data_IF_013340443276
#
_entry.id   IF_013340443276
#
_cell.length_a   1.000
_cell.length_b   1.000
_cell.length_c   1.000
_cell.angle_alpha   90.00
_cell.angle_beta   90.00
_cell.angle_gamma   90.00
#
_symmetry.space_group_name_H-M   'P 1'
#
loop_
_entity.id
_entity.type
_entity.pdbx_description
1 polymer ?
#
# COMPACT_ATOMS: atom_id res chain seq x y z
N UNK A 1 -8.77 -29.38 -25.08
CA UNK A 1 -7.97 -29.56 -23.26
C UNK A 1 -8.59 -27.39 -22.74
N UNK A 2 -8.94 -27.21 -23.39
CA UNK A 2 -9.77 -25.95 -23.23
C UNK A 2 -10.63 -25.60 -21.95
N UNK A 3 -11.53 -27.11 -21.63
CA UNK A 3 -12.44 -26.24 -20.74
C UNK A 3 -11.97 -26.92 -19.40
N UNK A 4 -10.69 -27.04 -18.95
CA UNK A 4 -9.88 -27.49 -17.74
C UNK A 4 -9.95 -26.23 -17.29
N UNK A 5 -9.37 -25.59 -18.11
CA UNK A 5 -8.76 -24.16 -18.07
C UNK A 5 -10.12 -23.04 -17.95
N UNK A 6 -10.63 -23.05 -18.37
CA UNK A 6 -12.10 -22.06 -18.56
C UNK A 6 -12.89 -22.35 -17.38
N UNK A 7 -12.98 -23.92 -16.58
CA UNK A 7 -13.62 -24.27 -15.46
C UNK A 7 -12.79 -23.25 -13.96
N UNK A 8 -11.47 -23.46 -14.13
CA UNK A 8 -10.63 -23.04 -12.83
C UNK A 8 -10.75 -21.09 -12.99
N UNK A 9 -11.03 -20.76 -14.78
CA UNK A 9 -11.02 -19.45 -14.57
C UNK A 9 -12.58 -19.06 -14.15
N UNK A 10 -13.16 -19.85 -13.94
CA UNK A 10 -14.62 -19.76 -13.18
C UNK A 10 -14.67 -19.84 -11.88
N UNK A 11 -14.13 -20.49 -11.73
CA UNK A 11 -13.79 -20.99 -9.89
C UNK A 11 -13.03 -19.67 -9.04
N UNK A 12 -11.88 -18.88 -10.29
CA UNK A 12 -11.28 -18.51 -9.49
C UNK A 12 -12.30 -16.64 -10.01
N UNK A 13 -13.23 -16.75 -10.54
CA UNK A 13 -14.14 -14.87 -10.71
C UNK A 13 -14.56 -14.55 -9.84
N UNK A 14 -14.16 -13.53 -9.65
CA UNK A 14 -14.46 -12.35 -8.38
C UNK A 14 -16.26 -12.83 -8.31
N UNK A 15 -16.40 -13.19 -9.16
CA UNK A 15 -18.78 -13.18 -8.71
C UNK A 15 -18.35 -14.41 -8.18
N UNK A 16 -17.76 -15.48 -8.15
CA UNK A 16 -17.80 -16.84 -7.99
C UNK A 16 -17.16 -16.89 -6.24
N UNK A 17 -15.98 -16.14 -5.97
CA UNK A 17 -15.34 -16.04 -4.93
C UNK A 17 -15.78 -15.15 -3.63
N UNK A 18 -16.18 -13.93 -3.85
CA UNK A 18 -16.78 -13.17 -2.81
C UNK A 18 -17.72 -12.20 -3.76
N UNK A 19 -18.42 -11.64 -3.16
CA UNK A 19 -19.77 -10.68 -3.94
C UNK A 19 -19.66 -9.61 -3.48
N UNK A 20 -19.33 -9.41 -2.60
CA UNK A 20 -18.65 -7.91 -1.88
C UNK A 20 -17.56 -7.55 -1.98
N UNK A 21 -16.71 -7.78 -2.54
CA UNK A 21 -15.60 -7.01 -3.46
C UNK A 21 -16.08 -6.42 -4.45
N UNK A 22 -16.83 -6.88 -5.44
CA UNK A 22 -17.83 -5.92 -5.99
C UNK A 22 -18.08 -4.75 -6.14
N UNK A 23 -19.45 -5.67 -4.86
CA UNK A 23 -20.68 -4.32 -4.08
C UNK A 23 -19.65 -3.27 -3.27
N UNK A 24 -19.48 -2.30 -3.19
CA UNK A 24 -19.23 -1.41 -2.14
C UNK A 24 -20.05 -1.01 -1.09
N UNK A 25 -19.47 -1.31 -0.18
CA UNK A 25 -20.22 -1.44 1.25
C UNK A 25 -20.81 -0.21 1.32
N UNK A 26 -21.05 0.55 0.82
CA UNK A 26 -21.78 1.71 1.47
C UNK A 26 -23.08 2.16 0.07
N UNK A 27 -23.29 1.33 -0.14
CA UNK A 27 -24.33 1.32 -1.68
C UNK A 27 -25.56 0.64 -0.73
N UNK A 28 -26.25 1.39 -0.80
CA UNK A 28 -27.93 0.74 -0.35
C UNK A 28 -28.35 -0.15 -1.56
N UNK A 29 -28.91 -1.10 -1.26
CA UNK A 29 -29.93 -2.14 -1.88
C UNK A 29 -30.39 -2.10 -3.19
N UNK A 30 -30.97 -0.78 -2.91
CA UNK A 30 -32.01 -0.01 -4.12
C UNK A 30 -31.37 1.02 -5.54
N UNK A 31 -30.28 1.11 -5.41
CA UNK A 31 -29.08 1.94 -6.11
C UNK A 31 -28.46 0.27 -6.62
N UNK A 32 -28.11 -0.59 -6.33
CA UNK A 32 -27.48 -1.61 -7.19
C UNK A 32 -28.70 -1.87 -8.06
N UNK A 33 -29.91 -2.23 -8.28
CA UNK A 33 -31.04 -2.25 -9.25
C UNK A 33 -31.08 -0.88 -10.60
N UNK A 34 -30.26 0.27 -9.68
CA UNK A 34 -30.57 1.43 -10.58
C UNK A 34 -29.16 1.49 -11.39
N UNK A 35 -28.48 1.30 -11.01
CA UNK A 35 -26.71 1.45 -11.50
C UNK A 35 -26.49 0.89 -12.61
N UNK A 36 -27.13 -0.01 -13.48
CA UNK A 36 -26.93 -0.60 -14.79
C UNK A 36 -27.44 0.78 -15.80
N UNK A 37 -27.91 1.67 -15.54
CA UNK A 37 -27.88 2.40 -16.44
C UNK A 37 -27.67 4.15 -15.70
N UNK A 38 -26.19 4.34 -15.55
CA UNK A 38 -25.58 5.66 -16.16
C UNK A 38 -24.34 5.84 -15.86
N UNK A 39 -23.16 5.81 -16.22
CA UNK A 39 -22.03 6.43 -16.43
C UNK A 39 -21.88 7.88 -16.58
N UNK A 40 -23.01 8.85 -17.05
CA UNK A 40 -23.06 9.88 -17.28
C UNK A 40 -23.43 11.07 -16.07
N UNK A 41 -24.24 9.89 -15.49
CA UNK A 41 -24.77 10.57 -13.88
C UNK A 41 -23.87 10.71 -12.91
N UNK A 42 -22.96 9.75 -12.89
CA UNK A 42 -21.86 9.93 -12.08
C UNK A 42 -20.95 10.87 -12.51
N UNK A 43 -20.28 10.78 -13.41
CA UNK A 43 -19.55 12.62 -14.09
C UNK A 43 -20.59 13.64 -13.53
N UNK A 44 -21.57 13.82 -14.23
CA UNK A 44 -22.37 15.01 -13.86
C UNK A 44 -22.11 15.07 -12.00
N UNK A 45 -22.62 14.41 -11.06
CA UNK A 45 -22.79 14.56 -9.82
C UNK A 45 -21.10 14.95 -9.57
N UNK A 46 -19.83 14.15 -9.88
CA UNK A 46 -18.80 14.85 -9.17
C UNK A 46 -18.62 15.91 -10.23
N UNK A 47 -18.85 16.23 -11.25
CA UNK A 47 -18.55 18.03 -11.69
C UNK A 47 -19.10 18.66 -10.98
N UNK A 48 -20.49 18.07 -10.49
CA UNK A 48 -21.19 19.69 -9.53
C UNK A 48 -20.88 19.58 -8.47
N UNK A 49 -20.07 18.34 -7.60
CA UNK A 49 -19.34 18.51 -6.69
C UNK A 49 -17.78 19.44 -6.52
N UNK A 50 -17.16 19.05 -7.78
CA UNK A 50 -15.97 19.79 -7.92
C UNK A 50 -16.06 21.17 -8.51
N UNK A 51 -17.34 21.62 -8.82
CA UNK A 51 -17.65 22.75 -9.45
C UNK A 51 -18.00 23.92 -7.74
N UNK A 52 -18.92 22.95 -6.83
CA UNK A 52 -18.96 23.53 -5.36
C UNK A 52 -17.50 23.39 -4.91
N UNK A 53 -16.39 23.19 -5.02
CA UNK A 53 -15.25 22.57 -4.35
C UNK A 53 -14.53 23.79 -3.95
N UNK A 54 -14.06 24.66 -3.05
CA UNK A 54 -13.66 25.34 -2.56
C UNK A 54 -11.55 25.18 -3.57
N UNK A 55 -10.95 26.21 -3.92
CA UNK A 55 -10.32 26.10 -5.04
C UNK A 55 -8.89 25.84 -3.93
N UNK A 56 -8.08 24.89 -4.20
CA UNK A 56 -6.99 24.01 -4.01
C UNK A 56 -6.07 24.73 -3.22
N UNK A 57 -6.29 24.85 -1.58
CA UNK A 57 -5.20 25.92 -1.13
C UNK A 57 -3.12 25.15 -1.27
N UNK A 58 -2.77 24.39 -2.32
CA UNK A 58 -2.15 23.75 -2.40
C UNK A 58 -0.72 25.11 -2.66
N UNK A 59 -1.34 25.76 -3.42
CA UNK A 59 -0.19 27.11 -3.78
C UNK A 59 -0.20 28.06 -2.72
N UNK A 60 -0.70 28.16 -1.67
CA UNK A 60 -0.70 29.10 -0.28
C UNK A 60 0.58 29.37 0.06
N UNK A 61 1.61 30.50 0.34
CA UNK A 61 2.43 30.81 1.15
C UNK A 61 2.65 29.78 2.54
N UNK A 62 1.54 29.47 3.33
CA UNK A 62 1.55 28.94 4.64
C UNK A 62 1.64 27.40 3.93
N UNK A 63 1.40 26.55 2.82
CA UNK A 63 1.65 25.12 2.49
C UNK A 63 2.76 25.52 2.16
N UNK A 64 3.66 26.39 1.25
CA UNK A 64 4.96 26.16 1.00
C UNK A 64 5.93 26.17 2.11
N UNK A 65 5.28 26.81 3.12
CA UNK A 65 6.33 26.49 4.42
C UNK A 65 5.81 25.14 4.73
N UNK A 66 4.97 24.22 5.18
CA UNK A 66 4.65 22.88 5.43
C UNK A 66 5.51 22.16 4.40
N UNK A 67 5.85 22.57 2.88
CA UNK A 67 6.38 21.88 2.33
C UNK A 67 8.20 22.12 2.72
N UNK A 68 8.17 22.92 2.60
CA UNK A 68 10.14 22.99 3.03
C UNK A 68 9.93 22.43 4.49
N UNK A 69 9.49 22.09 5.60
CA UNK A 69 9.57 21.71 6.57
C UNK A 69 9.47 20.44 6.51
N UNK A 70 8.42 19.79 5.39
CA UNK A 70 8.53 18.34 5.47
C UNK A 70 9.55 17.80 4.70
N UNK A 71 9.86 18.30 3.45
CA UNK A 71 11.04 18.50 3.05
C UNK A 71 12.89 18.29 3.69
N UNK A 72 12.67 18.47 4.52
CA UNK A 72 13.62 19.06 6.27
C UNK A 72 13.61 18.26 6.65
N UNK A 73 12.94 17.74 7.67
CA UNK A 73 12.07 16.87 8.40
C UNK A 73 12.58 15.49 8.48
N UNK A 74 11.43 14.45 6.89
CA UNK A 74 11.62 13.56 6.49
C UNK A 74 12.69 13.55 6.53
N UNK A 75 14.14 13.86 5.67
CA UNK A 75 14.97 13.37 5.30
C UNK A 75 16.22 13.54 6.70
N UNK A 76 16.06 14.55 7.70
CA UNK A 76 16.57 14.47 8.92
C UNK A 76 15.93 13.21 9.64
N UNK A 77 14.54 12.65 9.94
CA UNK A 77 14.43 11.49 10.71
C UNK A 77 14.85 10.06 10.00
N UNK A 78 15.54 10.38 8.28
CA UNK A 78 15.98 8.76 8.12
C UNK A 78 17.39 8.87 8.68
N UNK A 79 18.03 10.38 8.54
CA UNK A 79 18.92 10.63 8.95
C UNK A 79 19.78 10.12 10.26
N UNK A 80 19.18 10.66 11.14
CA UNK A 80 19.20 10.60 12.40
C UNK A 80 19.04 9.64 12.68
N UNK A 81 18.38 8.14 12.49
CA UNK A 81 18.20 6.70 12.67
C UNK A 81 19.07 6.23 12.35
N UNK A 82 19.71 6.47 10.94
CA UNK A 82 20.68 5.84 10.40
C UNK A 82 21.92 6.33 11.12
N UNK A 83 22.61 7.60 11.36
CA UNK A 83 23.51 7.61 12.06
C UNK A 83 23.89 6.98 13.69
N UNK A 84 22.83 6.75 14.51
CA UNK A 84 22.42 6.40 15.56
C UNK A 84 22.94 4.87 15.60
N UNK A 85 22.47 4.34 14.34
CA UNK A 85 22.65 2.67 13.99
C UNK A 85 23.80 2.03 13.49
N UNK A 86 24.99 3.16 13.48
CA UNK A 86 26.34 2.81 12.85
C UNK A 86 26.99 2.46 14.06
N UNK A 87 28.11 1.64 13.37
CA UNK A 87 29.39 1.23 14.79
C UNK A 87 29.95 1.79 15.15
N UNK A 88 30.08 3.21 14.21
CA UNK A 88 31.14 4.32 14.99
C UNK A 88 30.17 4.77 16.41
N UNK A 89 29.07 4.84 16.42
CA UNK A 89 27.96 5.47 17.31
C UNK A 89 28.42 5.15 19.06
N UNK A 90 28.82 6.01 19.57
CA UNK A 90 29.59 5.42 21.38
C UNK A 90 28.13 4.61 21.97
N UNK A 91 26.86 4.46 21.51
CA UNK A 91 25.99 3.88 22.18
C UNK A 91 25.67 2.55 21.68
N UNK A 92 25.85 2.02 20.32
CA UNK A 92 26.00 0.64 19.49
C UNK A 92 26.28 0.00 20.54
N UNK A 93 27.77 -0.61 21.05
CA UNK A 93 27.86 -1.37 21.67
C UNK A 93 26.42 -1.99 22.85
N UNK A 94 26.09 -0.94 23.05
CA UNK A 94 24.99 -1.33 24.44
C UNK A 94 23.83 -2.22 23.67
N UNK A 95 23.63 -2.15 22.62
CA UNK A 95 22.43 -3.27 21.73
C UNK A 95 23.13 -3.49 20.75
N UNK A 96 24.09 -3.65 20.32
CA UNK A 96 24.77 -4.53 19.08
C UNK A 96 24.33 -5.76 19.23
N UNK A 97 24.62 -6.54 20.58
CA UNK A 97 24.37 -7.71 20.82
C UNK A 97 23.31 -8.37 20.46
N UNK A 98 21.53 -7.25 20.49
CA UNK A 98 20.18 -7.51 20.12
C UNK A 98 19.63 -7.26 19.02
N UNK A 99 21.13 -6.90 17.73
CA UNK A 99 21.07 -6.57 16.81
C UNK A 99 21.80 -8.41 15.46
N UNK A 100 20.82 -8.62 14.82
CA UNK A 100 20.78 -10.09 14.34
C UNK A 100 21.32 -9.36 12.74
N UNK A 101 21.92 -10.54 11.55
CA UNK A 101 21.84 -10.20 10.22
C UNK A 101 20.57 -10.02 9.87
N UNK A 102 20.22 -9.14 8.38
CA UNK A 102 18.60 -9.74 8.30
C UNK A 102 19.14 -8.68 6.69
N UNK A 103 17.84 -8.96 5.97
CA UNK A 103 17.36 -8.65 4.72
C UNK A 103 17.95 -7.37 4.02
N UNK A 104 18.23 -6.05 5.08
CA UNK A 104 18.74 -4.94 5.00
C UNK A 104 20.18 -4.93 4.37
N UNK A 105 20.37 -4.65 3.29
CA UNK A 105 21.66 -4.74 3.04
C UNK A 105 22.86 -3.96 3.37
N UNK A 106 24.05 -4.64 4.06
CA UNK A 106 24.98 -4.07 4.89
C UNK A 106 24.44 -3.58 6.04
N UNK A 107 23.24 -3.83 7.06
CA UNK A 107 22.34 -3.48 7.91
C UNK A 107 22.41 -4.43 9.19
N UNK A 108 22.42 -4.76 10.66
CA UNK A 108 21.49 -5.85 11.41
C UNK A 108 20.02 -5.35 11.39
N UNK A 109 19.21 -5.99 11.14
CA UNK A 109 18.02 -5.67 12.09
C UNK A 109 17.57 -6.65 13.15
N UNK A 110 17.10 -5.04 14.21
CA UNK A 110 16.75 -5.53 15.60
C UNK A 110 15.48 -7.25 15.60
N UNK A 111 15.92 -8.10 16.16
CA UNK A 111 14.67 -8.91 16.06
C UNK A 111 14.57 -9.53 17.76
N UNK A 112 15.53 -8.84 18.58
CA UNK A 112 15.24 -8.99 20.06
C UNK A 112 13.68 -9.38 20.56
N UNK A 113 12.99 -8.63 19.73
CA UNK A 113 11.02 -8.83 20.16
C UNK A 113 10.86 -10.01 19.41
N UNK A 114 10.61 -11.46 19.96
CA UNK A 114 9.91 -12.46 19.64
C UNK A 114 8.52 -12.29 19.03
N UNK A 115 7.68 -11.25 19.93
CA UNK A 115 6.31 -11.03 18.74
C UNK A 115 6.28 -10.63 17.05
N UNK A 116 7.47 -9.28 16.98
CA UNK A 116 7.50 -9.33 15.73
C UNK A 116 9.04 -9.99 14.96
N UNK A 117 9.51 -10.51 15.35
CA UNK A 117 10.52 -11.15 15.14
C UNK A 117 10.06 -11.81 13.38
N UNK A 118 9.49 -12.97 13.55
CA UNK A 118 8.99 -13.68 12.49
C UNK A 118 8.43 -12.67 11.44
N UNK A 119 7.86 -12.12 11.76
CA UNK A 119 6.99 -10.65 11.08
C UNK A 119 7.92 -10.02 9.92
N UNK A 120 9.43 -9.50 10.80
CA UNK A 120 10.37 -8.61 10.35
C UNK A 120 10.99 -9.75 9.19
N UNK A 121 11.66 -10.96 9.06
CA UNK A 121 12.67 -11.88 8.75
C UNK A 121 11.40 -11.94 7.54
N UNK A 122 10.45 -12.22 7.50
CA UNK A 122 9.56 -12.65 6.21
C UNK A 122 8.96 -11.69 5.49
N UNK A 123 9.73 -9.76 6.00
CA UNK A 123 9.04 -8.48 4.83
C UNK A 123 9.66 -8.96 3.62
N UNK A 124 10.44 -9.54 3.39
CA UNK A 124 11.37 -9.87 1.80
C UNK A 124 10.16 -10.66 0.94
N UNK A 125 10.33 -11.75 1.71
CA UNK A 125 8.58 -12.75 0.65
C UNK A 125 7.62 -12.40 1.00
N UNK A 126 7.36 -11.51 2.00
CA UNK A 126 5.42 -10.69 1.41
C UNK A 126 5.45 -9.49 0.75
N UNK A 127 7.05 -8.80 0.46
CA UNK A 127 7.42 -7.23 -0.22
C UNK A 127 6.85 -8.82 -1.96
N UNK A 128 7.93 -10.14 -1.67
CA UNK A 128 8.30 -10.47 -3.09
C UNK A 128 6.42 -11.04 -3.81
N UNK A 129 5.87 -11.16 -2.69
CA UNK A 129 4.35 -11.78 -2.90
C UNK A 129 3.45 -10.84 -3.44
N UNK A 130 3.70 -9.80 -2.93
CA UNK A 130 2.87 -8.26 -2.71
C UNK A 130 2.84 -7.62 -3.89
N UNK A 131 4.40 -7.93 -4.78
CA UNK A 131 4.20 -7.70 -6.19
C UNK A 131 4.23 -8.16 -7.33
N UNK A 132 4.68 -10.03 -6.74
CA UNK A 132 3.93 -11.36 -7.92
C UNK A 132 2.49 -11.46 -7.87
N UNK A 133 2.14 -11.29 -6.95
CA UNK A 133 0.25 -11.45 -7.70
C UNK A 133 0.01 -10.74 -8.24
N UNK A 134 0.14 -9.57 -8.19
CA UNK A 134 -0.97 -8.42 -9.47
C UNK A 134 -0.63 -8.72 -10.82
N UNK A 135 1.27 -8.59 -10.38
CA UNK A 135 1.90 -9.35 -12.28
C UNK A 135 1.23 -10.36 -12.76
N UNK A 136 1.29 -11.58 -11.57
CA UNK A 136 0.56 -13.00 -12.30
C UNK A 136 -0.51 -12.72 -12.89
N UNK A 137 -1.42 -12.10 -12.25
CA UNK A 137 -2.99 -11.73 -12.20
C UNK A 137 -3.01 -10.60 -13.67
N UNK A 138 -1.97 -10.08 -14.07
CA UNK A 138 -2.01 -9.52 -14.97
C UNK A 138 -1.92 -10.31 -16.56
N UNK A 139 -1.23 -10.93 -16.18
CA UNK A 139 -0.37 -12.01 -17.35
C UNK A 139 -1.29 -12.71 -17.36
N UNK A 140 -2.35 -13.23 -16.41
CA UNK A 140 -3.76 -14.14 -16.53
C UNK A 140 -4.43 -13.55 -17.32
N UNK A 141 -4.74 -11.94 -16.95
CA UNK A 141 -6.07 -11.73 -17.60
C UNK A 141 -5.37 -11.46 -19.20
N UNK A 142 -4.64 -11.19 -19.52
CA UNK A 142 -4.03 -11.31 -20.85
C UNK A 142 -3.97 -12.17 -21.91
N UNK A 143 -3.85 -14.00 -21.02
CA UNK A 143 -3.96 -15.01 -22.08
C UNK A 143 -5.46 -15.80 -21.72
#
# INVERSE_FOLDING_TARGET
MTSILSWFRRLYSLDTLDTRFIVSSNTPLKAVAADTRSAPAKDARANAIASNAAPSKWRTPEFWVYYVIFLIAVPLMFKTVIEVSQESHPTYPTYSHLLSPGWIVGRKVDNSDAQYSSFRDNIPYLLALLVAHPLLRRVYERL
#
